data_IF_260547331366
#
_entry.id   IF_260547331366
#
_cell.length_a   1.000
_cell.length_b   1.000
_cell.length_c   1.000
_cell.angle_alpha   90.00
_cell.angle_beta   90.00
_cell.angle_gamma   90.00
#
_symmetry.space_group_name_H-M   'P 1'
#
loop_
_entity.id
_entity.type
_entity.pdbx_description
1 polymer ?
#
# COMPACT_ATOMS: atom_id res chain seq x y z
N UNK A 1 -4.14 -31.04 1.83
CA UNK A 1 -4.97 -29.18 1.94
C UNK A 1 -3.41 -28.68 1.20
N UNK A 2 -4.60 -28.76 -0.30
CA UNK A 2 -3.94 -27.86 -0.91
C UNK A 2 -3.68 -25.93 -1.58
N UNK A 3 -3.36 -25.23 -0.64
CA UNK A 3 -2.66 -23.88 -1.11
C UNK A 3 -2.78 -23.44 -2.58
N UNK A 4 -3.29 -22.66 -3.47
CA UNK A 4 -2.94 -22.02 -3.95
C UNK A 4 -2.95 -20.76 -3.95
N UNK A 5 -1.15 -20.62 -3.89
CA UNK A 5 -1.03 -19.00 -3.97
C UNK A 5 -0.42 -18.27 -5.41
N UNK A 6 -1.67 -17.89 -5.57
CA UNK A 6 -1.73 -16.75 -6.81
C UNK A 6 -1.09 -15.47 -6.18
N UNK A 7 0.38 -15.13 -6.83
CA UNK A 7 0.69 -14.17 -6.51
C UNK A 7 0.04 -12.47 -7.21
N UNK A 8 0.00 -11.66 -6.81
CA UNK A 8 -0.25 -10.52 -7.26
C UNK A 8 0.08 -9.80 -8.82
N UNK A 9 0.46 -10.66 -9.37
CA UNK A 9 1.35 -10.82 -10.76
C UNK A 9 0.55 -10.45 -11.65
N UNK A 10 -1.16 -11.04 -11.83
CA UNK A 10 -2.22 -10.30 -12.63
C UNK A 10 -2.14 -9.47 -12.58
N UNK A 11 -2.70 -8.92 -11.36
CA UNK A 11 -3.10 -7.58 -10.81
C UNK A 11 -1.99 -6.42 -11.46
N UNK A 12 -0.42 -6.50 -11.21
CA UNK A 12 0.44 -6.13 -12.15
C UNK A 12 0.58 -5.99 -13.42
N UNK A 13 0.17 -7.08 -13.75
CA UNK A 13 0.42 -6.87 -15.41
C UNK A 13 -0.49 -6.08 -16.34
N UNK A 14 -1.42 -5.86 -15.08
CA UNK A 14 -2.54 -4.90 -15.64
C UNK A 14 -2.61 -3.92 -14.83
N UNK A 15 -1.50 -3.46 -14.42
CA UNK A 15 -1.14 -1.61 -13.98
C UNK A 15 -2.24 -1.33 -12.97
N UNK A 16 -2.73 -2.34 -12.01
CA UNK A 16 -3.46 -2.44 -10.85
C UNK A 16 -1.97 -2.14 -9.61
N UNK A 17 -2.08 -1.41 -8.66
CA UNK A 17 -1.00 -1.11 -7.89
C UNK A 17 -0.62 -1.53 -6.39
N UNK A 18 -1.14 -2.78 -6.73
CA UNK A 18 -1.22 -4.25 -5.63
C UNK A 18 0.14 -4.71 -5.10
N UNK A 19 1.01 -3.89 -5.74
CA UNK A 19 2.57 -4.60 -5.18
C UNK A 19 2.36 -4.02 -3.37
N UNK A 20 2.78 -5.12 -2.33
CA UNK A 20 3.14 -4.60 -0.99
C UNK A 20 3.70 -3.25 -1.12
N UNK A 21 4.70 -2.76 -1.68
CA UNK A 21 5.55 -1.69 -1.70
C UNK A 21 4.71 -0.29 -1.95
N UNK A 22 3.51 -0.21 -3.42
CA UNK A 22 2.62 0.65 -3.32
C UNK A 22 1.45 0.53 -1.77
N UNK A 23 1.17 -0.74 -1.19
CA UNK A 23 0.76 -0.33 -0.26
C UNK A 23 1.36 0.42 0.97
N UNK A 24 2.24 -0.38 1.41
CA UNK A 24 2.64 0.65 2.44
C UNK A 24 3.48 2.07 1.94
N UNK A 25 4.08 2.52 0.61
CA UNK A 25 3.68 3.85 0.37
C UNK A 25 2.40 4.83 0.21
N UNK A 26 1.28 4.12 0.26
CA UNK A 26 -0.06 4.58 0.57
C UNK A 26 -0.41 4.75 2.17
N UNK A 27 -0.25 4.04 2.89
CA UNK A 27 -0.58 3.96 3.92
C UNK A 27 0.86 5.03 4.60
N UNK A 28 1.91 4.95 4.25
CA UNK A 28 2.81 6.20 4.82
C UNK A 28 1.88 7.82 4.51
N UNK A 29 1.39 8.06 2.89
CA UNK A 29 1.27 9.05 2.47
C UNK A 29 -0.30 9.09 3.60
N UNK A 30 -1.25 8.73 3.97
CA UNK A 30 -1.81 8.61 4.82
C UNK A 30 -1.88 9.29 6.49
N UNK A 31 -0.75 8.26 6.54
CA UNK A 31 -0.58 8.62 8.26
C UNK A 31 0.51 10.08 8.44
N UNK A 32 1.25 10.81 6.91
CA UNK A 32 1.70 12.28 7.51
C UNK A 32 0.73 12.96 6.59
N UNK A 33 -0.22 13.07 6.13
CA UNK A 33 -1.62 13.76 5.52
C UNK A 33 -2.28 14.59 6.21
N UNK A 34 -2.36 15.57 6.76
CA UNK A 34 -3.23 16.32 7.55
C UNK A 34 -4.51 16.44 7.02
N UNK A 35 -4.83 16.33 5.31
CA UNK A 35 -6.12 16.22 4.71
C UNK A 35 -7.27 15.46 5.50
N UNK A 36 -8.21 15.75 5.52
CA UNK A 36 -9.60 15.54 5.84
C UNK A 36 -9.86 14.44 4.87
N UNK A 37 -9.73 14.71 3.41
CA UNK A 37 -9.63 14.31 2.14
C UNK A 37 -8.86 13.25 1.03
N UNK A 38 -8.89 12.73 0.95
CA UNK A 38 -7.53 11.92 -0.10
C UNK A 38 -8.00 11.35 -1.35
N UNK A 39 -7.97 11.68 -2.17
CA UNK A 39 -7.99 11.49 -3.64
C UNK A 39 -6.79 10.39 -4.36
N UNK A 40 -7.38 9.42 -5.26
CA UNK A 40 -6.11 8.74 -5.81
C UNK A 40 -4.81 9.20 -5.67
N UNK A 41 -4.58 10.59 -6.50
CA UNK A 41 -3.04 11.15 -6.59
C UNK A 41 -2.89 11.64 -5.42
N UNK A 42 -3.57 11.71 -4.41
CA UNK A 42 -3.02 12.19 -2.91
C UNK A 42 -2.21 10.82 -2.21
N UNK A 43 -3.27 9.65 -2.44
CA UNK A 43 -2.74 8.44 -1.96
C UNK A 43 -1.79 8.25 -2.45
N UNK A 44 -1.58 8.18 -3.67
CA UNK A 44 -0.06 7.66 -4.36
C UNK A 44 0.74 8.85 -4.81
N UNK A 45 0.31 9.83 -3.61
CA UNK A 45 1.98 11.05 -3.53
C UNK A 45 3.11 10.66 -3.31
N UNK A 46 3.26 9.18 -2.95
CA UNK A 46 4.52 9.03 -3.00
C UNK A 46 5.30 7.91 -3.24
N UNK A 47 4.33 7.01 -4.17
CA UNK A 47 4.60 5.78 -5.02
C UNK A 47 6.30 6.11 -5.24
N UNK A 48 6.59 5.18 -5.57
CA UNK A 48 7.77 5.06 -6.36
C UNK A 48 8.14 5.18 -7.91
N UNK A 49 6.64 4.29 -8.42
CA UNK A 49 6.42 3.62 -9.28
C UNK A 49 5.74 4.89 -10.00
N UNK A 50 6.06 6.20 -9.66
CA UNK A 50 5.09 7.38 -10.73
C UNK A 50 4.84 6.75 -12.18
N UNK A 51 5.49 6.31 -13.06
CA UNK A 51 4.99 5.56 -14.74
C UNK A 51 4.07 4.68 -13.95
N UNK A 52 4.12 4.03 -12.92
CA UNK A 52 3.12 2.82 -13.25
C UNK A 52 1.90 3.07 -12.53
N UNK A 53 2.01 4.58 -11.90
CA UNK A 53 0.79 5.37 -11.24
C UNK A 53 -0.07 5.93 -12.89
N UNK A 54 0.81 6.60 -13.12
CA UNK A 54 -0.02 6.54 -15.34
C UNK A 54 -0.99 5.96 -15.64
N UNK A 55 -0.06 4.62 -15.81
CA UNK A 55 -0.35 3.81 -16.28
C UNK A 55 -2.29 3.29 -16.03
N UNK A 56 -2.02 3.18 -14.64
CA UNK A 56 -3.20 2.82 -13.58
C UNK A 56 -4.29 4.07 -13.86
N UNK A 57 -4.19 4.91 -13.97
CA UNK A 57 -5.22 6.44 -14.64
C UNK A 57 -5.54 5.69 -15.51
N UNK A 58 -4.40 5.54 -17.07
CA UNK A 58 -5.08 5.11 -18.37
C UNK A 58 -5.79 4.14 -18.70
N UNK A 59 -5.79 3.19 -17.46
CA UNK A 59 -6.61 2.08 -17.48
C UNK A 59 -7.80 1.77 -16.89
N UNK A 60 -7.69 3.10 -15.36
CA UNK A 60 -9.07 2.34 -14.75
C UNK A 60 -9.10 4.19 -14.27
N UNK A 61 -11.08 4.09 -13.63
CA UNK A 61 -11.23 5.22 -13.46
C UNK A 61 -10.70 5.36 -11.66
N UNK A 62 -9.87 6.58 -11.76
CA UNK A 62 -9.22 6.50 -10.52
C UNK A 62 -9.73 7.78 -9.87
N UNK A 63 -10.53 9.07 -10.74
CA UNK A 63 -11.16 9.34 -10.46
C UNK A 63 -12.49 9.63 -9.05
N UNK A 64 -12.77 8.32 -9.15
CA UNK A 64 -13.98 8.13 -7.93
C UNK A 64 -13.15 7.30 -6.78
N UNK A 65 -12.20 7.26 -6.77
CA UNK A 65 -11.17 6.42 -5.50
C UNK A 65 -11.05 8.02 -4.45
N UNK A 66 -11.78 7.92 -3.66
CA UNK A 66 -11.71 9.17 -2.73
C UNK A 66 -12.19 8.75 -1.15
N UNK A 67 -10.97 8.99 -0.21
CA UNK A 67 -11.45 8.31 1.30
C UNK A 67 -11.66 9.98 1.77
N UNK A 68 -12.76 9.95 2.16
CA UNK A 68 -13.46 10.48 3.38
C UNK A 68 -12.47 10.67 5.01
N UNK A 69 -12.74 11.71 5.60
CA UNK A 69 -12.19 12.31 6.77
C UNK A 69 -12.15 10.91 8.13
N UNK A 70 -13.73 10.19 8.12
CA UNK A 70 -14.14 9.19 9.33
C UNK A 70 -13.19 8.22 8.45
N UNK A 71 -13.09 7.23 7.09
CA UNK A 71 -11.59 7.11 6.29
C UNK A 71 -10.51 6.92 6.90
N UNK A 72 -9.90 8.20 6.80
CA UNK A 72 -8.55 8.37 6.58
C UNK A 72 -8.72 8.43 8.59
N UNK A 73 -9.51 9.09 9.30
CA UNK A 73 -9.08 8.78 10.53
C UNK A 73 -9.01 7.33 11.17
N UNK A 74 -9.93 6.50 10.79
CA UNK A 74 -9.53 5.02 10.96
C UNK A 74 -8.47 4.14 10.39
N UNK A 75 -8.45 4.56 9.21
CA UNK A 75 -7.15 3.86 8.77
C UNK A 75 -5.52 4.39 9.41
N UNK A 76 -5.53 5.92 10.25
CA UNK A 76 -4.25 6.48 10.85
C UNK A 76 -4.29 5.91 12.35
N UNK A 77 -5.85 5.76 12.81
CA UNK A 77 -5.65 5.38 13.95
C UNK A 77 -5.47 3.94 14.36
N UNK A 78 -5.55 2.72 13.06
CA UNK A 78 -5.36 1.33 12.84
C UNK A 78 -3.19 1.22 12.64
N UNK A 79 -3.09 2.49 11.89
CA UNK A 79 -1.43 2.66 11.58
C UNK A 79 -0.46 2.59 12.77
N UNK A 80 -1.37 3.60 13.82
CA UNK A 80 -0.77 4.04 14.81
C UNK A 80 -0.28 2.77 15.82
N UNK A 81 -1.69 1.70 16.07
CA UNK A 81 -1.00 0.52 16.43
C UNK A 81 -1.12 -0.54 15.89
N UNK A 82 -0.32 -0.20 14.83
CA UNK A 82 0.16 -1.54 14.41
C UNK A 82 1.32 -2.17 14.09
N UNK A 83 2.37 -2.74 15.21
CA UNK A 83 3.12 -2.78 15.01
C UNK A 83 4.07 -3.36 13.62
N UNK A 84 2.84 -3.97 13.40
CA UNK A 84 3.72 -4.82 11.81
C UNK A 84 4.35 -3.32 10.75
N UNK A 85 2.98 -2.52 10.58
CA UNK A 85 3.55 -1.31 9.72
C UNK A 85 4.81 -0.62 10.33
N UNK A 86 4.98 -0.24 11.50
CA UNK A 86 6.23 0.25 11.87
C UNK A 86 7.49 -0.35 11.68
N UNK A 87 7.29 -1.80 11.97
CA UNK A 87 8.59 -2.94 11.93
C UNK A 87 8.69 -2.56 10.34
N UNK A 88 7.61 -2.72 9.07
CA UNK A 88 7.82 -2.81 7.95
C UNK A 88 8.21 -1.42 7.10
N UNK A 89 8.02 -0.12 7.87
CA UNK A 89 8.46 1.11 7.42
C UNK A 89 9.69 1.08 7.43
N UNK A 90 10.32 0.49 8.44
CA UNK A 90 11.86 1.07 8.92
C UNK A 90 12.92 -0.23 7.98
N UNK A 91 11.96 -1.15 7.48
CA UNK A 91 12.53 -2.41 6.77
C UNK A 91 11.94 -2.92 4.87
N UNK A 92 11.27 -2.14 4.42
CA UNK A 92 10.55 -2.05 3.35
C UNK A 92 11.83 -1.92 2.27
N UNK A 93 12.68 -1.13 2.56
CA UNK A 93 14.00 -0.70 1.42
C UNK A 93 14.97 -2.33 1.82
N UNK A 94 14.88 -3.26 2.71
CA UNK A 94 15.56 -4.29 3.03
C UNK A 94 15.10 -5.72 2.04
N UNK A 95 14.06 -5.18 1.60
CA UNK A 95 13.24 -6.23 0.64
C UNK A 95 13.57 -6.08 -0.43
N UNK A 96 13.80 -7.02 -1.04
CA UNK A 96 14.23 -6.98 -2.63
C UNK A 96 13.74 -8.11 -3.44
N UNK A 97 12.95 -9.38 -2.81
CA UNK A 97 12.20 -9.98 -3.51
C UNK A 97 10.96 -10.53 -2.66
N UNK A 98 11.26 -11.76 -1.50
CA UNK A 98 9.91 -12.14 -1.10
C UNK A 98 10.08 -11.94 0.27
N UNK A 99 9.31 -12.00 1.47
CA UNK A 99 9.12 -11.80 2.68
C UNK A 99 8.33 -13.26 2.79
N UNK A 100 8.78 -13.78 3.89
CA UNK A 100 8.25 -14.62 4.37
C UNK A 100 7.53 -14.13 6.29
N UNK A 101 6.79 -14.14 6.26
CA UNK A 101 6.09 -13.56 6.96
C UNK A 101 6.10 -14.33 8.31
N UNK A 102 5.56 -15.81 8.39
CA UNK A 102 5.39 -16.37 9.40
C UNK A 102 6.89 -16.88 10.20
N UNK A 103 8.47 -17.09 9.26
CA UNK A 103 9.23 -16.79 9.91
C UNK A 103 10.21 -15.57 9.91
N UNK A 104 8.87 -14.29 9.80
CA UNK A 104 9.71 -13.17 10.58
C UNK A 104 8.76 -12.74 11.75
N UNK A 105 7.57 -13.07 11.85
CA UNK A 105 6.87 -13.24 12.98
C UNK A 105 7.43 -14.25 14.29
N UNK A 106 7.44 -15.66 13.90
CA UNK A 106 8.43 -16.63 14.70
C UNK A 106 9.54 -15.80 15.07
N UNK A 107 10.20 -14.96 15.07
CA UNK A 107 11.58 -14.38 14.95
C UNK A 107 11.62 -13.29 16.10
N UNK A 108 10.58 -12.98 16.46
CA UNK A 108 9.86 -11.61 17.31
C UNK A 108 9.34 -11.67 18.26
#
# INVERSE_FOLDING_TARGET
>A
MNILIVGNGFDLSHYLPTKYDHFMDVMKAIEESKSDLMNFDELFSKCREDWFIVKTKEYYLTENIILEKEQLYEIRALLKENCWYHYFQKHVQDIQTWIDFEKKIGSV
#
